data_IF_917653017774
#
_entry.id   IF_917653017774
#
_cell.length_a   1.000
_cell.length_b   1.000
_cell.length_c   1.000
_cell.angle_alpha   90.00
_cell.angle_beta   90.00
_cell.angle_gamma   90.00
#
_symmetry.space_group_name_H-M   'P 1'
#
loop_
_entity.id
_entity.type
_entity.pdbx_description
1 polymer ?
#
# COMPACT_ATOMS: atom_id res chain seq x y z
N UNK A 1 -15.53 -55.64 -5.87
CA UNK A 1 -14.60 -55.08 -6.12
C UNK A 1 -14.16 -53.71 -7.03
N UNK A 2 -14.06 -52.36 -7.00
CA UNK A 2 -14.37 -51.02 -8.29
C UNK A 2 -12.97 -50.92 -8.00
N UNK A 3 -12.60 -50.89 -9.19
CA UNK A 3 -11.30 -50.32 -9.61
C UNK A 3 -11.42 -48.56 -10.10
N UNK A 4 -12.53 -48.16 -9.79
CA UNK A 4 -12.69 -46.38 -10.12
C UNK A 4 -11.81 -45.79 -9.01
N UNK A 5 -10.80 -46.22 -8.11
CA UNK A 5 -10.21 -45.35 -6.90
C UNK A 5 -9.12 -45.13 -7.32
N UNK A 6 -8.12 -45.43 -8.86
CA UNK A 6 -6.90 -45.12 -9.40
C UNK A 6 -6.78 -44.14 -9.83
N UNK A 7 -7.77 -43.40 -10.47
CA UNK A 7 -8.11 -42.14 -10.31
C UNK A 7 -7.95 -41.22 -9.61
N UNK A 8 -7.01 -40.89 -8.38
CA UNK A 8 -6.92 -39.78 -7.64
C UNK A 8 -5.77 -39.23 -8.01
N UNK A 9 -6.15 -38.43 -8.91
CA UNK A 9 -5.39 -37.04 -9.00
C UNK A 9 -4.02 -37.01 -8.69
N UNK A 10 -3.16 -38.04 -9.35
CA UNK A 10 -1.56 -37.93 -8.81
C UNK A 10 -1.57 -36.44 -9.67
N UNK A 11 -1.48 -35.31 -8.55
CA UNK A 11 -0.93 -33.54 -8.51
C UNK A 11 0.27 -33.51 -8.74
N UNK A 12 0.81 -33.57 -10.02
CA UNK A 12 2.37 -33.50 -10.10
C UNK A 12 3.08 -32.85 -9.81
N UNK A 13 3.34 -32.95 -8.38
CA UNK A 13 3.76 -31.79 -7.51
C UNK A 13 4.72 -30.57 -8.76
N UNK A 14 4.65 -29.73 -8.61
CA UNK A 14 5.17 -28.75 -9.68
C UNK A 14 5.61 -27.52 -8.55
N UNK A 15 7.15 -27.15 -8.58
CA UNK A 15 8.24 -26.06 -7.86
C UNK A 15 8.15 -24.94 -9.41
N UNK A 16 8.38 -24.09 -8.89
CA UNK A 16 8.56 -22.53 -10.21
C UNK A 16 10.02 -22.90 -10.75
N UNK A 17 10.59 -22.36 -11.46
CA UNK A 17 11.78 -22.14 -12.05
C UNK A 17 12.59 -21.50 -11.14
N UNK A 18 13.44 -21.96 -11.17
CA UNK A 18 15.02 -21.10 -10.63
C UNK A 18 16.07 -21.68 -11.00
N UNK A 19 17.35 -20.51 -11.49
CA UNK A 19 17.97 -20.51 -12.23
C UNK A 19 19.48 -19.92 -11.34
N UNK A 20 18.99 -19.31 -10.35
CA UNK A 20 20.43 -19.01 -9.60
C UNK A 20 20.95 -17.47 -10.34
N UNK A 21 20.66 -17.00 -11.22
CA UNK A 21 21.42 -15.62 -12.40
C UNK A 21 20.49 -14.88 -12.14
N UNK A 22 19.22 -14.69 -11.36
CA UNK A 22 18.28 -14.27 -11.40
C UNK A 22 18.32 -13.03 -13.36
N UNK A 23 18.56 -14.32 -14.55
CA UNK A 23 17.99 -14.08 -15.52
C UNK A 23 16.60 -14.56 -16.22
N UNK A 24 15.98 -13.65 -16.25
CA UNK A 24 14.46 -14.14 -17.31
C UNK A 24 13.36 -14.11 -16.57
N UNK A 25 12.78 -15.33 -16.34
CA UNK A 25 11.51 -15.11 -16.05
C UNK A 25 11.37 -16.00 -14.96
N UNK A 26 12.70 -16.46 -13.87
CA UNK A 26 12.84 -16.94 -13.22
C UNK A 26 12.46 -16.31 -12.14
N UNK A 27 11.95 -17.13 -10.68
CA UNK A 27 11.22 -16.94 -9.36
C UNK A 27 12.65 -16.33 -8.54
N UNK A 28 12.09 -15.61 -7.53
CA UNK A 28 13.54 -15.51 -6.65
C UNK A 28 14.40 -16.96 -5.62
N UNK A 29 15.59 -17.03 -4.70
CA UNK A 29 15.36 -17.96 -4.17
C UNK A 29 14.73 -18.35 -3.14
N UNK A 30 14.34 -16.56 -2.39
CA UNK A 30 13.19 -17.14 -1.02
C UNK A 30 11.80 -17.72 -1.70
N UNK A 31 11.16 -17.06 -2.81
CA UNK A 31 9.83 -17.98 -3.69
C UNK A 31 10.10 -19.24 -3.54
N UNK A 32 11.42 -19.71 -4.09
CA UNK A 32 11.56 -21.45 -4.92
C UNK A 32 11.76 -22.16 -3.69
N UNK A 33 12.71 -21.27 -2.45
CA UNK A 33 13.00 -22.47 -1.18
C UNK A 33 11.65 -22.29 0.08
N UNK A 34 10.63 -21.24 0.28
CA UNK A 34 9.60 -21.54 0.41
C UNK A 34 8.72 -22.35 0.22
N UNK A 35 8.51 -22.37 -1.59
CA UNK A 35 7.83 -23.55 -1.85
C UNK A 35 8.17 -24.93 -1.56
N UNK A 36 9.68 -25.33 -1.32
CA UNK A 36 10.24 -26.46 -1.26
C UNK A 36 9.79 -26.68 0.53
N UNK A 37 9.98 -25.92 1.58
CA UNK A 37 9.14 -26.21 2.71
C UNK A 37 7.73 -26.33 2.44
N UNK A 38 7.27 -25.71 1.96
CA UNK A 38 5.46 -26.24 1.90
C UNK A 38 5.33 -27.86 1.65
N UNK A 39 6.03 -27.94 0.54
CA UNK A 39 6.23 -29.40 0.10
C UNK A 39 6.77 -30.71 1.60
N UNK A 40 7.78 -30.03 2.48
CA UNK A 40 8.12 -30.85 3.21
C UNK A 40 6.98 -30.90 4.41
N UNK A 41 6.56 -29.67 4.58
CA UNK A 41 5.25 -29.41 5.91
C UNK A 41 4.21 -30.70 5.44
N UNK A 42 3.77 -30.40 3.92
CA UNK A 42 2.37 -31.26 3.54
C UNK A 42 3.48 -32.65 3.53
N UNK A 43 4.32 -33.08 4.11
CA UNK A 43 4.74 -34.53 4.21
C UNK A 43 4.71 -35.20 3.23
N UNK A 44 5.30 -34.79 1.88
CA UNK A 44 5.27 -35.56 0.69
C UNK A 44 7.03 -36.22 0.80
N UNK A 45 6.62 -37.73 -0.06
CA UNK A 45 7.85 -38.52 0.13
C UNK A 45 9.14 -37.51 -0.39
N UNK A 46 10.16 -37.99 0.24
CA UNK A 46 11.39 -36.82 -0.10
C UNK A 46 12.46 -37.48 -1.74
N UNK A 47 12.05 -37.86 -2.29
CA UNK A 47 11.64 -38.83 -3.52
C UNK A 47 11.05 -38.16 -4.52
N UNK A 48 9.49 -37.42 -4.45
CA UNK A 48 9.06 -37.06 -4.91
C UNK A 48 9.31 -35.45 -5.12
N UNK A 49 10.16 -35.20 -3.75
CA UNK A 49 10.50 -33.77 -3.26
C UNK A 49 11.99 -33.47 -3.92
N UNK A 50 12.87 -34.42 -4.29
CA UNK A 50 13.89 -34.63 -4.53
C UNK A 50 13.54 -34.37 -6.38
N UNK A 51 12.58 -35.13 -6.81
CA UNK A 51 12.30 -35.24 -8.05
C UNK A 51 11.84 -33.93 -8.49
N UNK A 52 10.95 -33.06 -7.97
CA UNK A 52 10.86 -31.70 -8.34
C UNK A 52 11.73 -30.61 -7.98
N UNK A 53 12.41 -30.71 -7.24
CA UNK A 53 13.83 -29.81 -7.30
C UNK A 53 14.36 -29.91 -8.30
N UNK A 54 14.95 -31.26 -8.50
CA UNK A 54 15.69 -31.18 -9.93
C UNK A 54 15.26 -30.56 -11.23
N UNK A 55 13.68 -30.87 -11.58
CA UNK A 55 13.00 -30.22 -12.37
C UNK A 55 13.32 -29.05 -12.38
N UNK A 56 13.20 -28.29 -11.36
CA UNK A 56 12.70 -26.63 -11.03
C UNK A 56 14.19 -26.09 -11.16
N UNK A 57 15.29 -26.73 -11.26
CA UNK A 57 16.66 -25.66 -11.08
C UNK A 57 17.15 -26.09 -12.45
N UNK A 58 17.52 -24.67 -12.70
CA UNK A 58 18.65 -24.51 -14.12
C UNK A 58 19.57 -23.58 -13.93
N UNK A 59 20.70 -23.77 -14.69
CA UNK A 59 21.67 -22.57 -14.87
C UNK A 59 22.53 -23.09 -13.76
N UNK A 60 23.18 -21.91 -12.72
CA UNK A 60 24.12 -21.91 -12.23
C UNK A 60 23.21 -23.24 -10.71
N UNK A 61 22.23 -22.60 -10.43
CA UNK A 61 21.27 -23.46 -9.47
C UNK A 61 21.59 -25.56 -9.96
N UNK A 62 21.22 -25.61 -10.91
CA UNK A 62 21.52 -27.23 -11.43
C UNK A 62 22.82 -27.41 -11.51
N UNK A 63 24.00 -26.35 -11.49
CA UNK A 63 24.92 -27.48 -11.58
C UNK A 63 25.29 -27.02 -10.24
N UNK A 64 24.90 -26.93 -9.39
CA UNK A 64 25.27 -26.27 -7.95
C UNK A 64 24.46 -28.60 -7.48
N UNK A 65 23.48 -28.69 -7.09
CA UNK A 65 22.78 -29.48 -7.45
C UNK A 65 23.82 -30.79 -8.25
N UNK A 66 23.65 -30.42 -9.24
CA UNK A 66 25.01 -31.96 -9.88
C UNK A 66 25.98 -32.11 -9.35
N UNK A 67 26.81 -30.67 -8.35
CA UNK A 67 27.60 -30.80 -7.56
C UNK A 67 27.82 -32.35 -6.36
N UNK A 68 26.23 -32.05 -5.79
CA UNK A 68 26.60 -33.26 -4.61
C UNK A 68 26.13 -34.39 -4.67
N UNK A 69 26.00 -34.52 -6.15
CA UNK A 69 26.07 -35.97 -6.55
C UNK A 69 24.71 -36.70 -6.78
N UNK A 70 24.23 -38.08 -7.37
CA UNK A 70 22.99 -38.36 -7.46
C UNK A 70 22.34 -38.58 -6.02
N UNK A 71 22.94 -39.35 -5.05
CA UNK A 71 22.85 -40.19 -3.85
C UNK A 71 22.59 -38.80 -2.44
N UNK A 72 22.68 -37.29 -3.22
CA UNK A 72 22.55 -36.21 -2.52
C UNK A 72 20.97 -36.32 -1.58
N UNK A 73 20.67 -36.00 -0.87
CA UNK A 73 19.45 -35.77 0.13
C UNK A 73 18.58 -34.69 -0.23
N UNK A 74 17.77 -34.37 0.23
CA UNK A 74 16.36 -33.14 -0.06
C UNK A 74 17.45 -32.31 0.84
N UNK A 75 17.95 -32.95 2.08
CA UNK A 75 18.70 -31.82 3.05
C UNK A 75 19.56 -31.56 2.55
N UNK A 76 20.51 -32.15 2.05
CA UNK A 76 21.71 -31.85 1.62
C UNK A 76 22.37 -30.55 0.13
N UNK A 77 20.69 -31.05 -0.35
CA UNK A 77 20.56 -30.10 -1.69
C UNK A 77 20.18 -28.54 -0.93
N UNK A 78 19.03 -28.80 -0.24
CA UNK A 78 18.66 -27.39 0.56
C UNK A 78 19.77 -26.82 1.51
N UNK A 79 20.71 -27.55 2.08
CA UNK A 79 21.73 -26.64 2.78
C UNK A 79 22.53 -26.08 1.78
N UNK A 80 22.93 -27.00 0.75
CA UNK A 80 23.57 -26.10 -0.23
C UNK A 80 23.29 -24.69 -1.00
N UNK A 81 21.82 -25.60 -0.91
CA UNK A 81 21.38 -24.15 -2.11
C UNK A 81 20.94 -22.97 -1.11
N UNK A 82 20.89 -22.96 0.23
CA UNK A 82 20.72 -22.04 1.32
C UNK A 82 22.49 -20.73 1.70
N UNK A 83 23.13 -22.19 1.58
CA UNK A 83 24.42 -21.59 1.73
C UNK A 83 25.11 -20.51 0.33
N UNK A 84 24.31 -20.52 -0.46
CA UNK A 84 24.88 -20.21 -1.95
C UNK A 84 24.10 -19.28 -1.94
N UNK A 85 22.77 -19.34 -2.01
CA UNK A 85 22.13 -18.25 -2.65
C UNK A 85 20.63 -17.96 -1.42
N UNK A 86 20.65 -18.45 -0.17
CA UNK A 86 20.36 -17.57 0.92
C UNK A 86 20.39 -16.62 1.21
N UNK A 87 19.72 -15.34 1.68
CA UNK A 87 20.00 -14.18 2.42
C UNK A 87 21.33 -14.42 3.25
N UNK A 88 22.52 -13.18 3.23
CA UNK A 88 23.13 -13.03 4.37
C UNK A 88 22.88 -12.47 5.02
N UNK A 89 21.88 -11.46 5.19
CA UNK A 89 21.54 -10.33 5.97
C UNK A 89 21.12 -10.80 7.67
N UNK A 90 22.36 -10.20 8.46
CA UNK A 90 21.72 -9.59 9.43
C UNK A 90 20.74 -8.78 10.16
N UNK A 91 20.13 -9.67 10.89
CA UNK A 91 18.52 -9.08 11.59
C UNK A 91 18.93 -7.14 11.81
N UNK A 92 19.96 -6.75 12.66
CA UNK A 92 20.33 -5.26 12.71
C UNK A 92 20.35 -4.82 11.41
N UNK A 93 20.83 -5.55 10.19
CA UNK A 93 20.47 -5.08 8.72
C UNK A 93 19.50 -4.46 8.13
N UNK A 94 18.22 -5.56 8.55
CA UNK A 94 16.89 -5.70 8.61
C UNK A 94 16.12 -4.85 9.21
N UNK A 95 16.33 -4.13 10.34
CA UNK A 95 15.76 -3.61 11.02
C UNK A 95 16.21 -2.21 10.55
N UNK A 96 17.55 -1.75 10.56
CA UNK A 96 18.19 -0.46 10.11
C UNK A 96 17.11 -0.09 8.73
N UNK A 97 17.44 -1.19 7.87
CA UNK A 97 16.36 -0.82 6.83
C UNK A 97 15.03 -0.55 6.98
N UNK A 98 14.65 -1.09 7.65
CA UNK A 98 13.11 -1.15 8.05
C UNK A 98 12.75 0.58 8.55
N UNK A 99 13.80 0.51 9.32
CA UNK A 99 13.26 2.16 10.12
C UNK A 99 13.85 3.11 9.07
N UNK A 100 14.52 3.16 8.56
CA UNK A 100 14.89 4.01 7.56
C UNK A 100 13.99 3.97 6.13
N UNK A 101 13.85 2.96 5.87
CA UNK A 101 12.58 2.85 4.29
C UNK A 101 11.64 4.04 4.34
N UNK A 102 11.26 4.38 3.38
CA UNK A 102 10.27 5.38 2.93
C UNK A 102 9.64 5.38 1.56
N UNK A 103 8.52 5.18 1.36
CA UNK A 103 7.57 5.59 0.17
C UNK A 103 8.49 6.13 -0.80
N UNK A 104 8.82 5.72 -1.91
CA UNK A 104 9.54 6.04 -3.25
C UNK A 104 8.72 6.77 -4.17
N UNK A 105 8.85 7.88 -4.81
CA UNK A 105 8.81 8.61 -5.25
C UNK A 105 7.77 8.33 -6.42
N UNK A 106 7.82 7.19 -7.13
CA UNK A 106 6.97 6.36 -8.15
C UNK A 106 6.32 5.30 -7.41
N UNK A 107 6.60 5.14 -6.39
CA UNK A 107 6.35 3.60 -5.42
C UNK A 107 4.48 4.30 -5.17
N UNK A 108 3.33 3.25 -5.54
CA UNK A 108 2.22 3.62 -4.94
C UNK A 108 2.28 2.88 -3.47
N UNK A 109 1.38 2.89 -2.53
CA UNK A 109 0.76 2.65 -1.48
C UNK A 109 0.77 1.09 -1.40
N UNK A 110 0.42 0.22 -1.85
CA UNK A 110 0.45 -0.75 -1.91
C UNK A 110 2.03 -1.84 -1.99
N UNK A 111 2.30 -0.97 -3.37
CA UNK A 111 4.02 -1.70 -3.51
C UNK A 111 4.97 -1.45 -2.28
N UNK A 112 4.95 -0.18 -1.26
CA UNK A 112 5.06 0.49 -0.54
C UNK A 112 4.94 -0.47 1.00
N UNK A 113 3.73 -0.93 1.23
CA UNK A 113 3.58 -1.51 1.94
C UNK A 113 4.11 -2.76 1.74
N UNK A 114 3.70 -3.56 0.88
CA UNK A 114 4.38 -4.86 0.50
C UNK A 114 5.88 -5.11 0.81
N UNK A 115 6.74 -4.03 0.30
CA UNK A 115 8.18 -4.27 0.23
C UNK A 115 8.21 -3.78 1.81
N UNK A 116 7.65 -3.21 2.71
CA UNK A 116 8.14 -2.75 4.13
C UNK A 116 7.89 -4.05 4.91
N UNK A 117 6.46 -4.71 5.08
CA UNK A 117 6.55 -6.03 5.16
C UNK A 117 7.52 -6.82 4.73
N UNK A 118 8.01 -7.27 3.87
CA UNK A 118 8.77 -8.11 3.15
C UNK A 118 10.16 -7.84 4.08
N UNK A 119 10.67 -6.60 4.38
CA UNK A 119 11.77 -6.47 5.42
C UNK A 119 11.70 -6.51 6.30
N UNK A 120 10.27 -6.25 6.88
CA UNK A 120 10.03 -7.11 8.19
C UNK A 120 9.68 -8.23 8.55
N UNK A 121 9.37 -9.35 7.69
CA UNK A 121 9.19 -10.59 7.69
C UNK A 121 10.85 -11.37 7.91
N UNK A 122 11.49 -10.47 6.90
CA UNK A 122 12.76 -11.09 6.88
C UNK A 122 13.59 -10.96 8.39
N UNK A 123 13.29 -9.94 9.10
CA UNK A 123 14.53 -9.40 10.00
C UNK A 123 13.69 -10.68 10.94
N UNK A 124 11.99 -10.82 11.39
CA UNK A 124 11.36 -11.73 12.13
C UNK A 124 11.70 -13.21 12.11
N UNK A 125 12.40 -14.07 10.50
CA UNK A 125 12.67 -15.17 10.71
C UNK A 125 14.03 -15.10 11.00
N UNK A 126 15.40 -13.97 11.04
CA UNK A 126 16.55 -13.92 11.49
C UNK A 126 16.39 -14.50 13.29
N UNK A 127 15.22 -13.91 13.92
CA UNK A 127 15.61 -13.58 15.44
C UNK A 127 14.20 -13.65 16.12
N UNK A 128 13.83 -13.60 17.65
CA UNK A 128 12.65 -13.41 18.72
C UNK A 128 12.49 -11.82 18.30
N UNK A 129 11.97 -11.70 17.50
CA UNK A 129 11.04 -10.22 17.27
C UNK A 129 9.51 -10.90 17.50
N UNK A 130 8.86 -10.68 18.76
CA UNK A 130 7.78 -11.47 18.95
C UNK A 130 6.43 -10.85 17.97
N UNK A 131 5.78 -12.17 17.31
CA UNK A 131 4.73 -11.31 16.41
C UNK A 131 3.60 -10.48 17.02
N UNK A 132 3.46 -9.76 18.15
CA UNK A 132 2.64 -9.38 18.90
C UNK A 132 2.86 -8.04 18.53
N UNK A 133 4.38 -7.74 18.16
CA UNK A 133 4.71 -5.91 18.01
C UNK A 133 4.44 -5.83 16.44
N UNK A 134 4.36 -6.56 15.83
CA UNK A 134 4.89 -6.70 14.20
C UNK A 134 4.19 -5.49 13.48
N UNK A 135 2.40 -5.49 14.12
CA UNK A 135 1.25 -5.12 13.55
C UNK A 135 1.52 -3.31 13.62
N UNK A 136 1.76 -3.00 14.79
CA UNK A 136 2.34 -1.62 15.66
C UNK A 136 3.57 -1.05 15.22
N UNK A 137 4.32 -2.17 14.66
CA UNK A 137 5.78 -1.39 13.93
C UNK A 137 5.61 -0.97 12.60
N UNK A 138 4.57 -2.18 11.63
CA UNK A 138 4.34 -2.13 10.78
C UNK A 138 3.23 -0.60 10.49
N UNK A 139 2.18 -0.38 10.98
CA UNK A 139 1.48 0.30 11.64
C UNK A 139 1.83 2.01 11.01
N UNK A 140 2.86 2.16 12.10
CA UNK A 140 3.98 3.48 12.73
C UNK A 140 4.84 3.51 11.78
N UNK A 141 6.03 2.51 11.32
CA UNK A 141 6.71 3.00 9.48
C UNK A 141 6.45 3.58 9.01
N UNK A 142 4.64 2.52 8.16
CA UNK A 142 4.13 2.71 6.88
C UNK A 142 3.89 4.15 6.90
N UNK A 143 3.11 4.32 8.20
CA UNK A 143 2.34 5.62 7.91
C UNK A 143 3.18 7.00 8.22
N UNK A 144 4.50 6.53 8.87
CA UNK A 144 5.94 7.44 9.00
C UNK A 144 6.53 8.14 7.75
N UNK A 145 6.64 6.59 6.95
CA UNK A 145 7.23 6.68 5.65
C UNK A 145 6.41 6.86 4.19
N UNK A 146 5.20 7.40 4.29
CA UNK A 146 4.29 7.28 3.21
C UNK A 146 5.05 9.02 2.84
N UNK A 147 4.45 9.23 1.73
CA UNK A 147 4.93 10.53 0.49
C UNK A 147 3.98 11.77 1.66
N UNK A 148 4.87 12.77 1.83
CA UNK A 148 3.94 13.77 2.20
C UNK A 148 2.82 14.02 1.99
N UNK A 149 2.40 14.09 1.39
CA UNK A 149 1.00 14.54 0.30
C UNK A 149 0.34 13.43 0.71
N UNK A 150 0.14 12.52 1.13
CA UNK A 150 -0.84 11.46 1.34
C UNK A 150 -0.70 11.16 2.99
N UNK A 151 0.42 11.20 3.68
CA UNK A 151 0.81 11.49 5.26
C UNK A 151 -0.23 12.84 5.92
N UNK A 152 -0.09 14.09 5.16
CA UNK A 152 -1.06 15.25 5.58
C UNK A 152 -2.28 14.87 5.31
N UNK A 153 -2.58 14.45 4.71
CA UNK A 153 -4.62 13.94 4.49
C UNK A 153 -4.75 13.06 5.57
N UNK A 154 -3.94 11.82 5.93
CA UNK A 154 -4.55 10.50 6.42
C UNK A 154 -4.08 10.59 7.87
N UNK A 155 -3.78 11.55 8.43
CA UNK A 155 -3.19 11.96 9.70
C UNK A 155 -4.79 11.15 10.67
N UNK A 156 -6.07 11.89 10.45
CA UNK A 156 -7.25 11.29 10.82
C UNK A 156 -7.53 10.15 10.89
N UNK A 157 -7.04 9.67 9.96
CA UNK A 157 -7.18 7.74 9.61
C UNK A 157 -6.01 7.11 10.38
N UNK A 158 -4.94 7.43 10.25
CA UNK A 158 -4.07 6.87 11.15
C UNK A 158 -4.25 6.98 12.86
N UNK A 159 -4.71 7.82 13.31
CA UNK A 159 -5.11 7.59 14.57
C UNK A 159 -6.41 6.78 15.14
N UNK A 160 -7.22 6.46 14.29
CA UNK A 160 -8.37 5.86 14.40
C UNK A 160 -8.02 4.13 14.49
N UNK A 161 -7.08 3.62 12.94
CA UNK A 161 -7.07 2.49 12.79
C UNK A 161 -6.09 2.69 13.30
N UNK A 162 -6.37 0.70 14.01
CA UNK A 162 -5.15 0.20 14.71
C UNK A 162 -4.77 -0.80 14.04
N UNK A 163 -5.70 -1.36 12.86
CA UNK A 163 -4.57 -2.32 12.12
C UNK A 163 -3.74 -2.31 11.00
N UNK A 164 -2.86 -2.58 10.79
CA UNK A 164 -2.27 -2.32 9.65
C UNK A 164 -2.85 -2.60 8.35
N UNK A 165 -3.37 -3.85 7.96
CA UNK A 165 -4.34 -4.29 7.10
C UNK A 165 -5.24 -3.06 6.75
N UNK A 166 -6.17 -3.02 7.68
CA UNK A 166 -7.16 -1.79 7.51
C UNK A 166 -6.43 -0.11 7.00
N UNK A 167 -5.30 0.15 7.31
CA UNK A 167 -4.78 1.29 7.53
C UNK A 167 -4.39 1.57 5.87
N UNK A 168 -3.90 0.47 5.77
CA UNK A 168 -3.04 0.14 4.14
C UNK A 168 -4.45 0.36 3.28
N UNK A 169 -5.55 -0.27 3.40
CA UNK A 169 -6.95 -0.07 2.54
C UNK A 169 -7.09 1.57 2.09
N UNK A 170 -7.02 1.96 3.49
CA UNK A 170 -7.60 3.77 3.72
C UNK A 170 -6.30 4.43 2.75
N UNK A 171 -5.49 4.20 2.82
CA UNK A 171 -4.43 4.66 1.95
C UNK A 171 -4.69 4.71 0.57
N UNK A 172 -4.82 3.64 -0.20
CA UNK A 172 -5.46 2.96 -1.12
C UNK A 172 -6.37 3.86 -2.37
N UNK A 173 -7.38 3.90 -0.90
CA UNK A 173 -8.85 4.98 -1.18
C UNK A 173 -8.07 6.33 -0.94
N UNK A 174 -6.95 7.07 -0.27
CA UNK A 174 -7.05 8.31 -0.25
C UNK A 174 -5.73 8.62 -1.60
N UNK A 175 -5.12 7.73 -1.58
CA UNK A 175 -4.19 7.75 -3.78
C UNK A 175 -4.90 7.80 -4.63
N UNK A 176 -5.97 6.74 -4.60
CA UNK A 176 -7.38 6.66 -5.55
C UNK A 176 -7.73 8.33 -5.81
N UNK A 177 -7.83 9.12 -4.60
CA UNK A 177 -9.11 10.14 -4.84
C UNK A 177 -8.52 11.10 -5.44
N UNK A 178 -6.90 11.19 -4.56
CA UNK A 178 -5.78 12.19 -4.85
C UNK A 178 -5.47 12.09 -6.73
N UNK A 179 -5.56 10.32 -6.98
CA UNK A 179 -5.44 10.45 -8.45
C UNK A 179 -6.16 11.12 -9.41
N UNK A 180 -7.49 10.87 -9.00
CA UNK A 180 -8.57 11.45 -9.49
C UNK A 180 -8.63 12.89 -9.33
N UNK A 181 -8.59 13.54 -8.31
CA UNK A 181 -8.22 15.00 -8.23
C UNK A 181 -7.54 16.17 -8.83
N UNK A 182 -6.15 14.97 -9.35
CA UNK A 182 -5.16 15.47 -10.07
C UNK A 182 -5.35 15.35 -11.52
N UNK A 183 -5.89 14.42 -12.26
CA UNK A 183 -6.40 14.25 -13.48
C UNK A 183 -7.49 15.33 -14.14
N UNK A 184 -8.27 15.74 -12.79
CA UNK A 184 -9.11 16.74 -13.64
C UNK A 184 -8.66 18.22 -13.46
N UNK A 185 -7.98 18.25 -12.70
CA UNK A 185 -7.13 19.46 -12.91
C UNK A 185 -6.10 19.42 -14.15
N UNK A 186 -5.52 18.74 -14.54
CA UNK A 186 -4.46 18.87 -15.64
C UNK A 186 -5.65 18.52 -16.91
N UNK A 187 -6.48 18.29 -16.83
CA UNK A 187 -7.89 18.71 -17.99
C UNK A 187 -8.08 19.67 -18.20
N UNK A 188 -8.22 20.55 -17.18
CA UNK A 188 -8.49 22.12 -16.85
C UNK A 188 -7.59 22.49 -17.11
N UNK A 189 -6.40 22.76 -17.59
CA UNK A 189 -5.10 23.55 -17.46
C UNK A 189 -4.67 22.76 -19.09
N UNK A 190 -5.02 21.68 -19.88
CA UNK A 190 -4.18 22.01 -21.39
C UNK A 190 -5.07 22.17 -22.14
N UNK A 191 -5.98 23.36 -22.60
CA UNK A 191 -6.60 23.66 -23.42
C UNK A 191 -6.07 24.90 -23.89
N UNK A 192 -5.28 24.76 -24.92
CA UNK A 192 -4.37 25.73 -25.84
C UNK A 192 -6.02 26.23 -26.26
N UNK A 193 -5.96 27.09 -27.01
CA UNK A 193 -7.22 27.76 -27.70
C UNK A 193 -7.37 27.31 -29.12
N UNK A 194 -8.40 26.82 -29.20
CA UNK A 194 -9.56 26.00 -30.30
C UNK A 194 -10.39 25.91 -30.24
N UNK A 195 -11.56 26.91 -30.57
CA UNK A 195 -12.45 27.19 -30.72
C UNK A 195 -13.41 26.27 -30.42
N UNK A 196 -14.14 25.85 -29.39
CA UNK A 196 -15.52 25.05 -28.81
C UNK A 196 -16.50 25.70 -28.45
N UNK A 197 -17.33 25.98 -28.40
CA UNK A 197 -18.65 26.74 -28.10
C UNK A 197 -19.36 26.18 -26.90
N UNK A 198 -18.49 26.40 -25.80
CA UNK A 198 -19.64 26.08 -24.45
C UNK A 198 -20.47 27.57 -24.20
N UNK A 199 -21.72 27.15 -24.18
CA UNK A 199 -22.72 28.06 -24.43
C UNK A 199 -22.62 28.77 -23.21
N UNK A 200 -22.45 30.48 -23.69
CA UNK A 200 -22.04 31.55 -22.99
C UNK A 200 -23.50 31.99 -22.05
N UNK A 201 -24.22 31.40 -22.16
CA UNK A 201 -25.56 31.74 -21.45
C UNK A 201 -25.55 31.14 -19.98
N UNK A 202 -25.23 29.73 -19.56
CA UNK A 202 -25.42 29.57 -18.74
C UNK A 202 -24.35 29.84 -17.72
N UNK A 203 -22.76 30.22 -18.03
CA UNK A 203 -21.90 31.24 -17.38
C UNK A 203 -22.08 32.41 -17.13
N UNK A 204 -22.59 33.41 -17.50
CA UNK A 204 -23.55 34.79 -18.00
C UNK A 204 -24.41 34.70 -16.51
N UNK A 205 -25.22 33.73 -16.66
CA UNK A 205 -26.62 33.57 -15.73
C UNK A 205 -25.78 33.06 -14.32
N UNK A 206 -25.00 32.23 -14.37
CA UNK A 206 -24.34 31.67 -12.73
C UNK A 206 -23.81 32.91 -12.65
N UNK A 207 -23.05 33.87 -13.37
CA UNK A 207 -22.31 35.09 -12.65
C UNK A 207 -23.10 36.17 -12.07
N UNK A 208 -24.25 36.28 -13.00
CA UNK A 208 -25.03 37.63 -12.81
C UNK A 208 -26.11 36.96 -11.04
N UNK A 209 -26.28 35.77 -10.82
CA UNK A 209 -26.77 34.90 -9.56
C UNK A 209 -26.02 35.02 -8.52
N UNK A 210 -25.06 34.80 -8.51
CA UNK A 210 -23.68 34.98 -7.96
C UNK A 210 -23.85 36.77 -7.50
N UNK A 211 -23.78 37.49 -8.34
CA UNK A 211 -23.91 39.14 -8.14
C UNK A 211 -25.00 39.30 -7.18
N UNK A 212 -26.13 38.70 -7.64
CA UNK A 212 -27.36 39.10 -6.92
C UNK A 212 -27.56 38.92 -6.14
N UNK A 213 -26.79 37.50 -5.41
CA UNK A 213 -26.97 36.77 -4.04
C UNK A 213 -25.94 38.12 -2.83
N UNK A 214 -24.39 38.17 -3.44
CA UNK A 214 -23.68 39.25 -3.03
C UNK A 214 -24.39 40.45 -2.64
N UNK A 215 -24.80 41.07 -3.52
CA UNK A 215 -26.09 41.79 -2.97
C UNK A 215 -26.71 42.02 -2.02
N UNK A 216 -27.59 41.15 -2.22
CA UNK A 216 -29.08 40.84 -0.92
C UNK A 216 -28.05 40.51 0.38
N UNK A 217 -27.22 39.62 0.36
CA UNK A 217 -26.08 39.70 1.41
C UNK A 217 -26.05 41.15 2.37
N UNK A 218 -25.88 41.66 1.74
CA UNK A 218 -24.71 43.47 1.84
C UNK A 218 -26.11 44.04 2.46
N UNK A 219 -27.46 44.32 1.40
CA UNK A 219 -28.59 45.03 2.17
C UNK A 219 -29.11 44.27 3.29
N UNK A 220 -28.96 42.90 3.31
CA UNK A 220 -29.54 42.04 4.55
C UNK A 220 -28.80 42.61 6.27
N UNK A 221 -27.31 42.64 5.64
CA UNK A 221 -26.49 43.03 6.77
C UNK A 221 -26.56 44.25 7.20
N UNK A 222 -26.36 45.33 6.51
CA UNK A 222 -27.16 46.54 6.45
C UNK A 222 -28.14 46.90 7.39
N UNK A 223 -29.58 46.16 6.94
CA UNK A 223 -30.87 46.38 7.49
C UNK A 223 -30.36 46.15 8.99
N UNK A 224 -30.27 44.71 9.28
CA UNK A 224 -29.68 44.30 10.70
C UNK A 224 -29.10 45.18 11.33
N UNK A 225 -28.23 45.63 10.75
CA UNK A 225 -26.97 46.74 11.70
C UNK A 225 -27.67 47.85 11.80
N UNK A 226 -29.04 48.96 11.04
CA UNK A 226 -29.72 50.04 10.96
C UNK A 226 -30.77 49.61 11.86
N UNK A 227 -31.64 48.22 12.14
CA UNK A 227 -32.12 48.05 13.08
C UNK A 227 -31.79 47.79 14.84
N UNK A 228 -30.67 47.33 14.97
CA UNK A 228 -30.22 47.45 15.93
C UNK A 228 -30.17 48.64 16.86
N UNK A 229 -29.37 49.99 15.59
CA UNK A 229 -28.58 50.93 15.98
C UNK A 229 -29.66 51.51 16.51
N UNK A 230 -31.15 51.53 15.36
CA UNK A 230 -32.31 52.04 16.20
C UNK A 230 -33.02 51.40 17.39
N UNK A 231 -33.36 50.18 17.50
CA UNK A 231 -33.68 49.64 18.78
C UNK A 231 -32.32 50.44 19.90
N UNK A 232 -31.53 50.18 20.27
CA UNK A 232 -30.72 51.24 20.92
C UNK A 232 -30.92 52.22 21.38
N UNK A 233 -31.03 53.54 20.08
CA UNK A 233 -31.14 54.75 20.45
C UNK A 233 -32.51 54.73 21.05
N UNK A 234 -33.81 53.75 21.16
CA UNK A 234 -34.99 53.99 21.67
C UNK A 234 -34.90 53.77 22.94
N UNK A 235 -34.06 52.94 22.95
CA UNK A 235 -33.71 52.36 24.79
C UNK A 235 -33.27 53.05 25.58
N UNK A 236 -32.12 53.72 24.79
CA UNK A 236 -31.55 55.30 25.43
C UNK A 236 -32.70 56.77 25.48
N UNK A 237 -33.47 56.54 24.83
CA UNK A 237 -34.28 57.88 24.71
C UNK A 237 -35.56 57.61 25.98
N UNK A 238 -35.44 56.51 25.86
CA UNK A 238 -36.87 55.74 27.29
C UNK A 238 -36.20 55.79 28.51
N UNK A 239 -34.61 55.86 28.79
CA UNK A 239 -34.19 56.08 29.98
C UNK A 239 -33.92 57.27 30.03
N UNK A 240 -33.93 58.16 29.71
CA UNK A 240 -33.93 59.41 30.04
C UNK A 240 -34.78 60.63 29.84
N UNK A 241 -36.32 59.78 29.93
CA UNK A 241 -37.73 60.05 30.08
C UNK A 241 -38.08 59.68 31.23
N UNK A 242 -37.10 58.50 32.05
CA UNK A 242 -37.76 58.14 33.67
C UNK A 242 -37.18 58.62 34.28
N UNK A 243 -36.58 59.77 33.95
CA UNK A 243 -35.35 60.10 35.10
C UNK A 243 -35.97 61.69 35.73
N UNK A 244 -36.97 62.12 35.02
CA UNK A 244 -37.87 63.50 35.80
C UNK A 244 -39.44 63.40 36.60
#
# INVERSE_FOLDING_TARGET
MNPDYDILITCKVKLPTFSGDNRGDDVSYDLWRYQVACLIKENYRHEIIAQAIRRSVHGTASRIVMQLGVEATVDDVIDRMDSIFGSVDVKEVLLAQFYTACQGDDEDVSSWGCRLEDILNKALQRGNIYEQDTDEMLRAKFWKGLRPELRKVSMHKFDRIQEFNQLLIAMREIEEQHRQDSALKEKSSTSSPDKENISSDETTELKAMVQKLTAQLQEKETRTSTLTKNSMSTLVALLVHCNH
#
